data_IF_498902967762
#
_entry.id   IF_498902967762
#
_cell.length_a   1.000
_cell.length_b   1.000
_cell.length_c   1.000
_cell.angle_alpha   90.00
_cell.angle_beta   90.00
_cell.angle_gamma   90.00
#
_symmetry.space_group_name_H-M   'P 1'
#
loop_
_entity.id
_entity.type
_entity.pdbx_description
1 polymer ?
#
# COMPACT_ATOMS: atom_id res chain seq x y z
N UNK A 1 10.07 20.94 -10.33
CA UNK A 1 8.55 20.95 -10.46
C UNK A 1 8.74 19.69 -11.78
N UNK A 2 8.99 19.82 -12.87
CA UNK A 2 8.74 19.60 -14.39
C UNK A 2 9.10 17.37 -14.06
N UNK A 3 10.21 17.28 -12.97
CA UNK A 3 10.82 16.07 -12.49
C UNK A 3 9.96 15.05 -11.56
N UNK A 4 9.27 15.52 -11.09
CA UNK A 4 8.49 15.39 -9.94
C UNK A 4 7.18 15.07 -10.35
N UNK A 5 6.26 15.59 -11.58
CA UNK A 5 5.29 15.54 -11.97
C UNK A 5 5.82 14.04 -13.38
N UNK A 6 6.63 13.72 -13.87
CA UNK A 6 7.25 12.85 -14.81
C UNK A 6 7.62 11.54 -13.63
N UNK A 7 7.98 11.89 -12.54
CA UNK A 7 7.94 10.58 -11.27
C UNK A 7 6.04 10.47 -11.07
N UNK A 8 5.55 10.92 -10.70
CA UNK A 8 4.05 11.01 -10.70
C UNK A 8 3.50 10.18 -11.82
N UNK A 9 3.99 10.65 -13.19
CA UNK A 9 3.56 10.23 -14.31
C UNK A 9 4.01 8.20 -14.42
N UNK A 10 5.13 8.37 -13.88
CA UNK A 10 5.80 7.10 -14.25
C UNK A 10 4.98 6.34 -13.00
N UNK A 11 4.93 6.65 -11.40
CA UNK A 11 4.14 5.88 -10.69
C UNK A 11 2.55 5.44 -11.13
N UNK A 12 2.19 6.17 -12.12
CA UNK A 12 0.59 5.38 -12.68
C UNK A 12 1.07 4.77 -13.21
N UNK A 13 1.83 4.60 -14.52
CA UNK A 13 2.26 3.68 -15.70
C UNK A 13 3.01 2.31 -14.52
N UNK A 14 3.86 2.85 -13.85
CA UNK A 14 3.89 1.56 -13.01
C UNK A 14 3.25 0.81 -12.36
N UNK A 15 2.49 1.84 -11.79
CA UNK A 15 1.22 1.11 -10.49
C UNK A 15 0.43 0.51 -11.61
N UNK A 16 0.05 1.12 -12.89
CA UNK A 16 -1.28 0.16 -13.64
C UNK A 16 -0.82 -1.35 -13.86
N UNK A 17 0.86 -1.37 -14.91
CA UNK A 17 1.47 -1.90 -15.16
C UNK A 17 1.59 -3.19 -14.43
N UNK A 18 2.34 -2.54 -12.86
CA UNK A 18 2.13 -3.76 -12.49
C UNK A 18 0.77 -4.57 -11.64
N UNK A 19 -0.04 -4.04 -11.04
CA UNK A 19 -1.60 -4.29 -11.09
C UNK A 19 -1.67 -5.28 -12.15
N UNK A 20 -2.00 -5.07 -13.44
CA UNK A 20 -2.51 -5.95 -14.31
C UNK A 20 -1.69 -6.90 -14.67
N UNK A 21 -0.01 -6.73 -14.42
CA UNK A 21 0.43 -7.85 -15.10
C UNK A 21 0.99 -8.61 -13.71
N UNK A 22 1.10 -8.34 -12.69
CA UNK A 22 2.11 -9.11 -11.22
C UNK A 22 0.49 -9.89 -11.14
N UNK A 23 -0.37 -9.22 -11.12
CA UNK A 23 -1.78 -10.05 -10.12
C UNK A 23 -2.40 -10.47 -11.08
N UNK A 24 -2.30 -12.24 -11.19
CA UNK A 24 -2.57 -13.07 -11.97
C UNK A 24 -4.53 -12.82 -12.57
N UNK A 25 -5.04 -12.76 -12.83
CA UNK A 25 -6.64 -12.82 -13.62
C UNK A 25 -7.96 -13.31 -12.74
N UNK A 26 -6.89 -14.60 -12.41
CA UNK A 26 -8.02 -15.59 -11.16
C UNK A 26 -7.97 -15.04 -9.92
N UNK A 27 -6.95 -14.13 -9.28
CA UNK A 27 -7.16 -13.48 -7.89
C UNK A 27 -6.92 -11.62 -7.75
N UNK A 28 -7.53 -11.53 -9.25
CA UNK A 28 -7.93 -10.00 -9.34
C UNK A 28 -8.98 -9.56 -8.21
N UNK A 29 -9.72 -10.49 -7.92
CA UNK A 29 -10.43 -9.93 -6.82
C UNK A 29 -10.08 -9.47 -5.21
N UNK A 30 -9.44 -10.47 -5.08
CA UNK A 30 -8.43 -10.44 -3.76
C UNK A 30 -7.28 -9.35 -4.04
N UNK A 31 -7.03 -8.98 -5.37
CA UNK A 31 -5.83 -7.56 -5.11
C UNK A 31 -6.68 -6.39 -5.34
N UNK A 32 -8.42 -6.35 -5.74
CA UNK A 32 -9.10 -5.08 -5.70
C UNK A 32 -9.43 -5.24 -4.06
N UNK A 33 -9.98 -5.84 -3.61
CA UNK A 33 -10.06 -5.92 -2.20
C UNK A 33 -8.55 -5.37 -1.11
N UNK A 34 -7.90 -6.10 -1.06
CA UNK A 34 -6.39 -5.94 -0.81
C UNK A 34 -5.97 -4.14 -1.25
N UNK A 35 -6.24 -3.55 -2.36
CA UNK A 35 -6.00 -1.99 -3.03
C UNK A 35 -7.04 -1.19 -1.86
N UNK A 36 -8.06 -1.48 -1.78
CA UNK A 36 -9.13 -1.06 -1.14
C UNK A 36 -9.18 -0.81 0.42
N UNK A 37 -8.66 -2.30 0.77
CA UNK A 37 -8.65 -2.33 2.42
C UNK A 37 -7.30 -1.12 3.01
N UNK A 38 -6.59 -1.20 1.95
CA UNK A 38 -5.25 -0.44 2.26
C UNK A 38 -5.32 1.29 2.22
N UNK A 39 -6.04 1.78 1.18
CA UNK A 39 -6.38 2.81 0.54
C UNK A 39 -7.74 3.83 1.94
N UNK A 40 -8.15 2.99 3.24
CA UNK A 40 -9.36 2.77 3.61
C UNK A 40 -8.26 3.43 5.07
N UNK A 41 -7.58 2.40 5.39
CA UNK A 41 -6.30 2.52 6.00
C UNK A 41 -5.29 3.52 6.32
N UNK A 42 -4.83 3.90 5.00
CA UNK A 42 -3.86 5.18 5.29
C UNK A 42 -4.65 6.07 4.68
N UNK A 43 -5.89 6.65 4.24
CA UNK A 43 -6.69 7.84 4.55
C UNK A 43 -7.38 8.08 5.85
N UNK A 44 -7.32 7.02 7.07
CA UNK A 44 -7.31 7.32 8.55
C UNK A 44 -6.23 7.70 8.94
N UNK A 45 -5.28 7.14 8.30
CA UNK A 45 -3.42 7.53 9.14
C UNK A 45 -2.79 8.98 8.46
N UNK A 46 -3.37 9.11 7.08
CA UNK A 46 -2.95 10.21 6.64
C UNK A 46 -3.23 11.54 7.01
N UNK A 47 -4.99 11.53 7.53
CA UNK A 47 -5.64 12.64 7.85
C UNK A 47 -5.04 13.74 9.45
N UNK A 48 -4.70 12.90 10.18
CA UNK A 48 -3.89 13.44 11.12
C UNK A 48 -2.14 13.74 10.80
N UNK A 49 -1.99 12.76 10.04
CA UNK A 49 -0.21 12.97 9.71
C UNK A 49 0.38 14.05 9.03
N UNK A 50 -0.84 14.17 7.88
CA UNK A 50 -0.32 15.67 7.20
C UNK A 50 -0.94 16.86 8.38
N UNK A 51 -2.42 16.91 8.87
CA UNK A 51 -2.69 17.86 9.64
C UNK A 51 -1.88 18.21 10.81
N UNK A 52 -0.90 17.51 11.37
CA UNK A 52 -0.10 17.47 12.39
C UNK A 52 1.60 17.97 11.42
N UNK A 53 1.38 18.13 10.49
CA UNK A 53 3.07 18.27 9.50
C UNK A 53 4.09 17.15 10.00
N UNK A 54 3.59 15.80 10.24
CA UNK A 54 4.03 14.59 10.15
C UNK A 54 4.75 14.09 9.13
N UNK A 55 3.83 14.76 7.57
CA UNK A 55 4.36 14.22 6.73
C UNK A 55 3.84 16.01 5.81
N UNK A 56 4.39 16.13 4.73
CA UNK A 56 4.18 16.95 4.05
C UNK A 56 4.27 17.02 2.36
N UNK A 57 3.64 17.25 1.13
CA UNK A 57 3.77 17.18 -0.03
C UNK A 57 3.81 18.27 -0.58
N UNK A 58 4.99 19.07 -0.74
CA UNK A 58 4.79 20.64 -1.53
C UNK A 58 4.70 21.05 -2.69
N UNK A 59 4.82 19.71 -3.51
CA UNK A 59 4.32 19.15 -5.18
C UNK A 59 3.40 18.39 -4.87
N UNK A 60 2.28 18.52 -5.09
CA UNK A 60 1.11 18.19 -5.37
C UNK A 60 0.18 18.23 -6.09
N UNK A 61 -0.50 17.23 -6.21
CA UNK A 61 -1.81 17.21 -7.77
C UNK A 61 -2.63 18.22 -7.37
N UNK A 62 -3.38 18.66 -6.23
CA UNK A 62 -4.33 18.82 -6.10
C UNK A 62 -4.54 20.46 -4.91
N UNK A 63 -3.04 20.98 -5.29
CA UNK A 63 -2.68 21.76 -4.17
C UNK A 63 -3.93 22.79 -3.56
N UNK A 64 -5.20 22.90 -4.35
CA UNK A 64 -5.97 23.98 -3.52
C UNK A 64 -7.82 22.95 -3.17
N UNK A 65 -7.26 21.50 -2.86
CA UNK A 65 -8.14 20.66 -2.39
C UNK A 65 -7.95 19.84 -1.47
N UNK A 66 -6.62 19.78 -1.49
CA UNK A 66 -5.88 19.06 -0.68
C UNK A 66 -4.45 19.24 -0.41
N UNK A 67 -4.30 18.60 0.90
CA UNK A 67 -2.56 18.87 1.46
C UNK A 67 -2.17 17.43 1.00
N UNK A 68 -2.85 16.11 0.79
CA UNK A 68 -2.61 15.16 0.65
C UNK A 68 -1.96 14.44 -0.73
N UNK A 69 0.00 13.83 -0.52
CA UNK A 69 0.06 12.91 -1.44
C UNK A 69 -0.67 11.93 -2.51
N UNK A 70 -1.79 12.60 -3.49
CA UNK A 70 -2.90 10.89 -3.87
C UNK A 70 -2.24 10.22 -4.86
N UNK A 71 -1.01 10.65 -5.38
CA UNK A 71 -1.24 9.24 -6.49
C UNK A 71 0.06 8.35 -5.82
N UNK A 72 1.12 8.90 -4.64
CA UNK A 72 1.73 8.26 -3.90
C UNK A 72 1.01 7.22 -2.93
N UNK A 73 0.31 7.99 -2.06
CA UNK A 73 -0.83 7.37 -0.85
C UNK A 73 -2.23 6.28 -1.25
N UNK A 74 -2.80 6.76 -2.14
CA UNK A 74 -4.06 6.61 -2.64
C UNK A 74 -4.13 5.89 -4.28
N UNK A 75 -2.80 5.76 -4.62
CA UNK A 75 -2.59 4.77 -6.11
C UNK A 75 -1.87 3.63 -6.08
N UNK A 76 -0.47 4.50 -5.46
CA UNK A 76 0.81 3.47 -5.72
C UNK A 76 0.73 2.52 -4.63
N UNK A 77 0.38 3.41 -3.41
CA UNK A 77 0.93 2.29 -2.13
C UNK A 77 -0.15 1.10 -1.94
N UNK A 78 -1.36 1.69 -2.21
CA UNK A 78 -2.31 0.10 -2.02
C UNK A 78 -2.35 -0.74 -3.32
N UNK A 79 -1.44 -0.02 -4.40
CA UNK A 79 -1.06 -1.13 -5.72
C UNK A 79 -0.12 -1.95 -4.87
N UNK A 80 1.25 -1.61 -4.48
CA UNK A 80 1.75 -1.91 -4.00
C UNK A 80 1.59 -3.03 -2.96
N UNK A 81 0.58 -2.80 -1.76
CA UNK A 81 0.08 -3.90 -0.85
C UNK A 81 -0.79 -4.92 -1.45
N UNK A 82 -1.74 -4.54 -2.55
CA UNK A 82 -2.23 -5.71 -3.44
C UNK A 82 -1.22 -6.47 -3.93
N UNK A 83 -0.28 -6.25 -4.74
CA UNK A 83 0.42 -6.94 -5.00
C UNK A 83 1.24 -7.79 -4.07
N UNK A 84 1.97 -7.55 -2.76
CA UNK A 84 2.21 -8.23 -1.84
C UNK A 84 1.68 -9.42 -1.34
N UNK A 85 0.00 -8.77 -1.06
CA UNK A 85 -1.45 -9.66 0.03
C UNK A 85 -1.30 -10.83 -1.28
N UNK A 86 -1.19 -10.44 -2.67
CA UNK A 86 -1.52 -11.73 -3.80
C UNK A 86 -0.70 -12.50 -3.81
N UNK A 87 0.45 -12.47 -3.86
CA UNK A 87 1.60 -13.21 -3.78
C UNK A 87 2.39 -13.63 -2.46
N UNK A 88 1.52 -13.40 -1.63
CA UNK A 88 2.47 -14.03 -0.17
C UNK A 88 1.52 -15.37 -0.16
N UNK A 89 2.49 -16.48 -0.28
CA UNK A 89 2.37 -17.55 -0.46
C UNK A 89 1.73 -17.50 1.02
N UNK A 90 0.13 -18.65 1.14
CA UNK A 90 -0.12 -18.84 2.00
C UNK A 90 0.08 -20.38 3.02
N UNK A 91 0.85 -21.17 2.30
CA UNK A 91 1.61 -22.18 3.04
C UNK A 91 2.83 -22.15 3.01
N UNK A 92 3.71 -20.96 3.28
CA UNK A 92 5.13 -20.72 4.17
C UNK A 92 5.49 -20.88 5.27
N UNK A 93 6.31 -21.29 6.07
CA UNK A 93 6.83 -20.95 7.34
C UNK A 93 6.63 -19.97 7.54
N UNK A 94 5.87 -20.12 8.83
CA UNK A 94 5.74 -18.52 9.29
C UNK A 94 7.20 -17.68 9.21
N UNK A 95 8.38 -17.78 9.47
CA UNK A 95 9.52 -17.33 9.24
C UNK A 95 9.62 -16.79 7.82
N UNK A 96 8.91 -17.44 7.00
CA UNK A 96 9.24 -17.39 5.41
C UNK A 96 7.89 -16.39 4.91
N UNK A 97 6.77 -16.07 5.62
CA UNK A 97 6.07 -15.22 5.63
C UNK A 97 6.81 -13.82 6.60
N UNK A 98 6.96 -13.63 7.44
CA UNK A 98 7.77 -12.66 8.18
C UNK A 98 9.28 -12.13 7.47
N UNK A 99 9.91 -13.10 7.01
CA UNK A 99 10.69 -12.61 5.80
C UNK A 99 10.24 -11.22 4.85
N UNK A 100 9.00 -12.03 4.32
CA UNK A 100 8.66 -11.66 2.82
C UNK A 100 7.90 -10.10 3.28
N UNK A 101 7.35 -10.30 4.15
CA UNK A 101 6.68 -8.98 5.07
C UNK A 101 7.89 -7.59 4.93
N UNK A 102 8.94 -8.46 6.05
CA UNK A 102 9.99 -7.22 6.48
C UNK A 102 10.59 -6.75 4.68
N UNK A 103 10.62 -7.71 3.89
CA UNK A 103 11.77 -7.52 2.83
C UNK A 103 10.95 -6.16 1.97
N UNK A 104 9.35 -6.64 1.86
CA UNK A 104 8.54 -5.90 1.26
C UNK A 104 8.29 -4.44 1.93
N UNK A 105 8.45 -4.17 3.26
CA UNK A 105 8.38 -3.13 4.01
C UNK A 105 9.37 -2.62 3.47
N UNK A 106 10.71 -3.08 3.68
CA UNK A 106 11.85 -2.46 3.78
C UNK A 106 12.23 -2.25 2.21
N UNK A 107 11.52 -2.78 0.92
CA UNK A 107 11.74 -1.41 0.18
C UNK A 107 10.96 -0.63 -0.34
N UNK A 108 9.62 -0.62 0.45
CA UNK A 108 8.62 0.15 0.13
C UNK A 108 9.48 1.62 0.93
N UNK A 109 10.03 1.48 2.14
CA UNK A 109 10.44 2.55 2.89
C UNK A 109 12.01 2.97 1.99
N UNK A 110 12.54 1.94 1.81
CA UNK A 110 13.63 2.48 1.22
C UNK A 110 13.09 3.28 -0.36
N UNK A 111 12.49 3.15 -0.89
CA UNK A 111 11.44 3.87 -2.46
C UNK A 111 10.92 4.98 -1.34
N UNK A 112 10.41 5.00 -0.69
CA UNK A 112 9.72 6.43 0.12
C UNK A 112 11.05 7.13 0.71
N UNK A 113 12.22 6.90 1.04
CA UNK A 113 12.94 7.68 1.18
C UNK A 113 14.05 8.43 0.44
N UNK A 114 13.97 7.81 -0.75
CA UNK A 114 14.29 8.22 -1.97
C UNK A 114 13.85 9.38 -2.58
N UNK A 115 12.28 8.92 -2.22
CA UNK A 115 11.42 10.28 -2.86
C UNK A 115 11.97 11.21 -1.85
N UNK A 116 11.59 11.17 -0.55
CA UNK A 116 11.67 11.99 0.14
C UNK A 116 12.96 12.83 0.00
N UNK A 117 14.13 12.43 -0.09
CA UNK A 117 15.61 12.79 0.29
C UNK A 117 15.73 13.62 -1.45
N UNK A 118 15.25 13.00 -2.60
CA UNK A 118 15.48 13.98 -3.78
C UNK A 118 14.55 14.43 -4.69
N UNK A 119 13.11 14.50 -3.88
CA UNK A 119 12.04 14.55 -4.98
C UNK A 119 11.31 15.59 -3.74
N UNK A 120 10.33 16.75 -3.67
CA UNK A 120 9.42 17.13 -3.69
C UNK A 120 8.43 16.83 -3.34
N UNK A 121 7.68 15.65 -3.53
CA UNK A 121 6.76 14.89 -3.78
C UNK A 121 6.05 14.11 -2.62
N UNK A 122 7.37 13.88 -1.17
CA UNK A 122 7.00 13.62 0.16
C UNK A 122 8.09 14.52 1.07
N UNK A 123 7.44 15.05 1.90
CA UNK A 123 8.92 15.38 2.88
C UNK A 123 8.51 15.24 4.29
N UNK A 124 8.82 14.33 5.32
CA UNK A 124 8.93 13.94 6.67
C UNK A 124 9.48 15.31 7.48
N UNK A 125 8.30 15.76 8.02
CA UNK A 125 8.13 16.56 9.37
C UNK A 125 8.83 16.18 10.43
N UNK A 126 8.41 15.33 11.36
CA UNK A 126 8.37 15.29 12.42
C UNK A 126 8.73 13.46 12.57
N UNK A 127 8.90 12.79 11.38
CA UNK A 127 9.17 11.58 11.68
C UNK A 127 10.58 11.32 10.84
N UNK A 128 11.40 10.68 11.54
CA UNK A 128 12.28 9.79 11.16
C UNK A 128 12.01 8.38 10.00
N UNK A 129 13.30 7.59 9.57
CA UNK A 129 12.83 7.30 8.65
C UNK A 129 12.79 5.70 9.25
N UNK A 130 13.15 5.11 10.17
CA UNK A 130 13.04 4.17 11.40
C UNK A 130 11.01 4.90 11.47
N UNK A 131 10.70 5.30 11.82
CA UNK A 131 9.95 6.28 12.02
C UNK A 131 8.55 5.58 11.12
N UNK A 132 8.57 5.53 9.80
CA UNK A 132 8.59 5.58 8.51
C UNK A 132 8.13 4.72 7.88
N UNK A 133 9.32 3.27 8.63
CA UNK A 133 9.56 2.17 8.47
C UNK A 133 8.46 1.31 9.58
N UNK A 134 8.01 1.96 10.36
CA UNK A 134 6.78 1.21 11.63
C UNK A 134 5.74 1.64 10.82
N UNK A 135 5.73 2.96 10.14
CA UNK A 135 4.39 3.48 9.80
C UNK A 135 3.99 2.70 8.55
N UNK A 136 4.95 2.12 7.74
CA UNK A 136 3.96 1.64 6.77
C UNK A 136 3.76 0.39 7.13
N UNK A 137 4.47 -0.72 7.74
CA UNK A 137 4.98 -1.51 8.04
C UNK A 137 3.38 -1.90 9.01
N UNK A 138 2.87 -1.00 10.21
CA UNK A 138 1.71 -1.30 10.74
C UNK A 138 0.53 -1.28 9.46
N UNK A 139 0.26 -0.19 8.73
CA UNK A 139 -0.14 0.23 7.18
C UNK A 139 -0.81 -1.66 6.99
N UNK A 140 0.51 -1.98 6.28
CA UNK A 140 0.52 -3.02 5.76
C UNK A 140 -0.18 -4.51 6.49
N UNK A 141 0.53 -4.30 7.95
CA UNK A 141 0.24 -5.57 8.90
C UNK A 141 -1.66 -4.84 9.22
N UNK A 142 -1.77 -4.14 9.63
CA UNK A 142 -3.70 -4.08 9.83
C UNK A 142 -4.41 -4.50 8.27
N UNK A 143 -4.12 -3.87 7.66
CA UNK A 143 -4.95 -4.35 5.97
C UNK A 143 -5.13 -5.70 6.08
N UNK A 144 -3.39 -6.18 6.25
CA UNK A 144 -3.44 -7.31 6.03
C UNK A 144 -4.25 -8.50 6.66
N UNK A 145 -4.00 -8.16 7.70
CA UNK A 145 -5.45 -8.80 9.32
C UNK A 145 -6.64 -8.60 8.74
N UNK A 146 -7.50 -7.41 8.51
CA UNK A 146 -8.57 -7.36 7.64
C UNK A 146 -8.66 -8.03 6.29
N UNK A 147 -8.15 -7.94 5.44
CA UNK A 147 -7.83 -8.61 3.95
C UNK A 147 -8.24 -9.83 4.72
N UNK A 148 -6.92 -10.91 5.25
CA UNK A 148 -7.21 -11.80 5.55
C UNK A 148 -8.38 -12.47 6.68
N UNK A 149 -9.29 -11.92 7.43
CA UNK A 149 -10.68 -11.71 7.99
C UNK A 149 -11.75 -11.91 7.17
N UNK A 150 -11.72 -11.19 6.55
CA UNK A 150 -12.60 -10.89 4.99
C UNK A 150 -12.12 -12.77 3.97
N UNK A 151 -11.55 -12.45 4.15
CA UNK A 151 -11.28 -14.03 3.00
C UNK A 151 -11.80 -15.39 3.67
N UNK A 152 -11.11 -15.43 4.94
CA UNK A 152 -11.56 -16.58 6.42
C UNK A 152 -12.87 -17.29 6.01
N UNK A 153 -14.06 -16.38 5.55
CA UNK A 153 -15.18 -16.89 5.83
C UNK A 153 -15.70 -17.31 4.24
N UNK A 154 -14.88 -16.92 3.26
CA UNK A 154 -15.45 -17.74 1.82
C UNK A 154 -14.75 -19.26 2.41
N UNK A 155 -13.93 -19.54 2.75
CA UNK A 155 -13.76 -21.15 2.85
C UNK A 155 -14.48 -22.40 3.83
N UNK A 156 -15.64 -20.96 4.55
CA UNK A 156 -16.76 -21.21 5.90
C UNK A 156 -18.14 -21.42 4.53
N UNK A 157 -18.22 -20.56 3.81
CA UNK A 157 -19.69 -20.21 2.96
C UNK A 157 -18.82 -21.26 1.82
N UNK A 158 -17.83 -21.64 1.40
CA UNK A 158 -17.49 -22.72 0.25
C UNK A 158 -17.84 -24.24 1.29
N UNK A 159 -17.55 -24.49 2.15
CA UNK A 159 -18.17 -25.70 2.85
C UNK A 159 -19.30 -25.90 2.78
N UNK A 160 -20.60 -25.33 3.50
CA UNK A 160 -22.13 -24.94 3.10
C UNK A 160 -22.66 -24.91 1.65
N UNK A 161 -21.72 -24.27 0.79
CA UNK A 161 -22.37 -24.99 -0.71
C UNK A 161 -22.03 -26.35 -1.23
N UNK A 162 -21.07 -27.42 -0.50
CA UNK A 162 -21.19 -28.43 -0.98
C UNK A 162 -21.72 -29.77 -0.28
N UNK A 163 -22.39 -29.15 1.26
CA UNK A 163 -23.06 -29.76 1.94
C UNK A 163 -24.56 -29.92 1.80
N UNK A 164 -24.77 -28.68 0.36
CA UNK A 164 -26.09 -28.90 0.28
C UNK A 164 -26.03 -29.43 -1.12
N UNK A 165 -25.55 -29.96 -2.30
CA UNK A 165 -25.88 -30.92 -3.86
C UNK A 165 -25.31 -32.38 -3.44
#
# INVERSE_FOLDING_TARGET
MLMEHWILVAMWVFGFVGFLLLIPRKDRRKGWLAFLMFQAFIWLCDMPSFQYGLLSAPVREFPKATDLAITINYFFYPVMFSIFYVHKKGNGSIWSRFAYFFVWISIMTLFDVVLERYTDLLEYGFITWYGMLIYIGFLFYVSQVCCNWFFKDKSLFQAEEWETK
#
